data_IF_546222037893
#
_entry.id   IF_546222037893
#
_cell.length_a   1.000
_cell.length_b   1.000
_cell.length_c   1.000
_cell.angle_alpha   90.00
_cell.angle_beta   90.00
_cell.angle_gamma   90.00
#
_symmetry.space_group_name_H-M   'P 1'
#
loop_
_entity.id
_entity.type
_entity.pdbx_description
1 polymer ?
#
# COMPACT_ATOMS: atom_id res chain seq x y z
N UNK A 1 4.84 -0.26 -1.86
CA UNK A 1 4.15 1.38 -1.88
C UNK A 1 4.29 1.59 -3.38
N UNK A 2 3.73 2.30 -3.60
CA UNK A 2 4.24 3.58 -5.24
C UNK A 2 4.20 4.86 -5.22
N UNK A 3 5.18 5.61 -5.05
CA UNK A 3 5.01 6.95 -4.84
C UNK A 3 5.14 7.50 -6.30
N UNK A 4 5.04 6.85 -7.46
CA UNK A 4 4.60 7.37 -9.25
C UNK A 4 3.59 7.68 -9.12
N UNK A 5 2.18 6.69 -8.40
CA UNK A 5 0.93 7.07 -8.74
C UNK A 5 0.27 7.52 -7.94
N UNK A 6 1.30 8.42 -6.43
CA UNK A 6 0.71 9.68 -6.10
C UNK A 6 0.61 10.60 -6.72
N UNK A 7 1.71 11.04 -7.76
CA UNK A 7 1.72 11.98 -8.94
C UNK A 7 1.48 11.92 -10.24
N UNK A 8 0.34 10.63 -10.63
CA UNK A 8 -0.27 11.10 -11.93
C UNK A 8 0.77 10.44 -13.03
N UNK A 9 1.49 9.60 -12.65
CA UNK A 9 2.87 9.18 -13.83
C UNK A 9 2.33 8.03 -14.56
N UNK A 10 1.26 7.65 -15.24
CA UNK A 10 1.22 5.91 -15.87
C UNK A 10 2.28 6.02 -17.01
N UNK A 11 2.90 4.52 -16.53
CA UNK A 11 3.87 4.20 -17.33
C UNK A 11 3.61 4.20 -18.93
N UNK A 12 4.48 4.58 -19.78
CA UNK A 12 4.18 4.13 -21.03
C UNK A 12 5.19 2.78 -21.76
N UNK A 13 4.17 2.25 -22.11
CA UNK A 13 4.50 0.23 -22.76
C UNK A 13 5.44 1.01 -24.28
N UNK A 14 6.32 0.25 -23.81
CA UNK A 14 7.15 0.42 -25.28
C UNK A 14 6.21 -0.49 -26.19
N UNK A 15 6.29 0.04 -26.91
CA UNK A 15 5.42 -1.27 -28.37
C UNK A 15 6.92 -1.87 -29.35
N UNK A 16 6.24 -2.55 -29.44
CA UNK A 16 7.52 -3.63 -29.44
C UNK A 16 7.79 -3.60 -30.93
N UNK A 17 9.04 -3.09 -31.60
CA UNK A 17 9.73 -2.42 -32.40
C UNK A 17 9.91 -4.35 -33.03
N UNK A 18 9.45 -4.82 -34.27
CA UNK A 18 9.70 -5.70 -34.96
C UNK A 18 10.72 -5.62 -35.64
N UNK A 19 11.74 -6.40 -35.74
CA UNK A 19 12.81 -6.41 -37.09
C UNK A 19 12.75 -7.57 -37.54
N UNK A 20 13.18 -7.70 -38.93
CA UNK A 20 12.56 -8.81 -39.56
C UNK A 20 13.84 -9.49 -40.04
N UNK A 21 14.25 -11.07 -39.61
CA UNK A 21 15.34 -11.62 -40.15
C UNK A 21 14.73 -13.07 -40.29
N UNK A 22 15.29 -13.26 -41.84
CA UNK A 22 14.65 -14.94 -42.13
C UNK A 22 14.76 -15.99 -41.75
N UNK A 23 13.36 -16.87 -41.75
CA UNK A 23 13.46 -18.43 -41.70
C UNK A 23 15.01 -18.67 -42.48
N UNK A 24 14.80 -19.76 -41.89
CA UNK A 24 15.47 -21.00 -42.50
C UNK A 24 15.38 -22.54 -41.76
N UNK A 25 15.21 -23.68 -42.38
CA UNK A 25 14.44 -24.61 -42.10
C UNK A 25 15.64 -25.62 -42.01
N UNK A 26 15.20 -26.88 -40.67
CA UNK A 26 15.24 -28.24 -41.43
C UNK A 26 14.59 -28.81 -40.23
N UNK A 27 13.77 -29.99 -40.58
CA UNK A 27 12.87 -31.16 -39.87
C UNK A 27 13.58 -31.82 -39.20
N UNK A 28 12.86 -32.56 -38.64
CA UNK A 28 12.64 -34.46 -38.51
C UNK A 28 12.04 -34.70 -37.11
N UNK A 29 11.44 -35.97 -37.31
CA UNK A 29 10.42 -36.16 -36.66
C UNK A 29 10.46 -38.06 -36.60
N UNK A 30 9.89 -37.86 -35.08
CA UNK A 30 9.37 -39.40 -34.74
C UNK A 30 8.68 -39.23 -33.45
N UNK A 31 6.81 -39.96 -33.02
CA UNK A 31 6.63 -41.40 -33.07
C UNK A 31 7.88 -42.30 -31.92
N UNK A 32 6.83 -42.86 -31.13
CA UNK A 32 5.80 -43.57 -30.72
C UNK A 32 4.95 -43.60 -29.41
N UNK A 33 3.47 -43.23 -29.02
CA UNK A 33 2.82 -44.68 -29.29
C UNK A 33 3.27 -45.07 -28.29
N UNK A 34 1.79 -46.21 -27.62
CA UNK A 34 0.50 -47.02 -27.59
C UNK A 34 -0.06 -46.09 -26.15
N UNK A 35 -1.30 -45.89 -25.90
CA UNK A 35 -2.20 -47.16 -25.70
C UNK A 35 -2.26 -47.77 -24.64
N UNK A 36 -3.98 -47.84 -23.40
CA UNK A 36 -4.74 -47.88 -23.55
C UNK A 36 -6.17 -47.68 -22.91
N UNK A 37 -7.33 -47.55 -23.02
CA UNK A 37 -8.58 -48.37 -22.20
C UNK A 37 -8.54 -48.62 -20.58
N UNK A 38 -9.60 -48.52 -19.91
CA UNK A 38 -10.83 -47.80 -20.55
C UNK A 38 -11.77 -46.84 -18.92
N UNK A 39 -12.69 -46.48 -19.25
CA UNK A 39 -13.88 -47.21 -19.93
C UNK A 39 -15.45 -47.91 -19.21
N UNK A 40 -16.71 -47.00 -19.54
CA UNK A 40 -17.75 -47.60 -19.30
C UNK A 40 -18.44 -47.35 -17.53
N UNK A 41 -19.49 -47.04 -17.14
CA UNK A 41 -20.83 -47.23 -17.47
C UNK A 41 -22.24 -46.29 -17.23
N UNK A 42 -23.31 -45.98 -17.57
CA UNK A 42 -24.45 -44.91 -16.86
C UNK A 42 -25.20 -45.69 -16.06
N UNK A 43 -26.06 -45.10 -15.12
CA UNK A 43 -26.81 -45.55 -14.89
C UNK A 43 -28.14 -44.68 -14.84
N UNK A 44 -29.28 -44.50 -14.76
CA UNK A 44 -30.45 -43.57 -14.93
C UNK A 44 -32.07 -44.00 -14.17
N UNK A 45 -32.45 -43.28 -13.67
CA UNK A 45 -33.70 -43.60 -13.05
C UNK A 45 -34.36 -42.29 -12.58
N UNK A 46 -36.06 -42.67 -12.61
CA UNK A 46 -36.88 -40.96 -12.78
C UNK A 46 -37.94 -41.27 -11.45
N UNK A 47 -38.23 -40.18 -10.75
CA UNK A 47 -39.98 -39.71 -10.37
C UNK A 47 -39.61 -38.50 -9.95
N UNK A 48 -41.15 -37.92 -10.62
CA UNK A 48 -42.27 -37.65 -10.71
C UNK A 48 -42.71 -37.38 -9.08
N UNK A 49 -43.92 -36.30 -8.84
CA UNK A 49 -44.92 -35.83 -9.33
C UNK A 49 -45.60 -34.49 -9.14
N UNK A 50 -45.54 -33.52 -10.33
CA UNK A 50 -47.16 -33.19 -10.43
C UNK A 50 -47.21 -31.97 -9.28
N UNK A 51 -47.72 -30.74 -10.05
CA UNK A 51 -48.52 -30.19 -10.71
C UNK A 51 -50.03 -29.77 -9.84
N UNK A 52 -50.82 -29.15 -9.53
CA UNK A 52 -50.95 -27.63 -10.38
C UNK A 52 -51.50 -26.22 -9.34
N UNK A 53 -52.69 -25.96 -9.33
CA UNK A 53 -52.45 -24.79 -10.73
C UNK A 53 -52.74 -23.42 -9.93
N UNK A 54 -52.86 -22.50 -11.47
CA UNK A 54 -52.97 -21.36 -11.72
C UNK A 54 -53.69 -19.96 -11.23
N UNK A 55 -52.60 -18.85 -11.15
CA UNK A 55 -53.07 -17.58 -11.97
C UNK A 55 -54.43 -16.56 -11.47
N UNK A 56 -54.34 -15.28 -11.45
CA UNK A 56 -53.86 -15.14 -12.94
C UNK A 56 -52.97 -13.28 -12.43
N UNK A 57 -51.77 -12.57 -13.73
CA UNK A 57 -51.89 -11.15 -13.82
C UNK A 57 -52.02 -9.77 -13.37
N UNK A 58 -50.87 -9.44 -13.44
CA UNK A 58 -51.05 -7.74 -14.15
C UNK A 58 -50.02 -7.33 -14.27
N UNK A 59 -49.78 -6.87 -15.67
CA UNK A 59 -48.72 -6.18 -16.06
C UNK A 59 -48.64 -4.55 -15.87
N UNK A 60 -46.82 -4.24 -15.89
CA UNK A 60 -46.69 -3.29 -16.28
C UNK A 60 -45.40 -2.92 -16.60
N UNK A 61 -45.40 -2.73 -18.19
CA UNK A 61 -43.84 -2.64 -18.56
C UNK A 61 -43.42 -1.04 -18.11
N UNK A 62 -42.47 -0.64 -17.39
CA UNK A 62 -41.53 0.19 -17.78
C UNK A 62 -40.16 0.33 -17.26
N UNK A 63 -39.41 1.36 -17.89
CA UNK A 63 -38.09 1.43 -18.99
C UNK A 63 -37.15 1.48 -17.78
N UNK A 64 -36.14 0.69 -18.89
CA UNK A 64 -34.45 0.85 -17.63
C UNK A 64 -34.36 1.66 -18.57
N UNK A 65 -33.37 2.84 -17.32
CA UNK A 65 -32.39 3.93 -18.35
C UNK A 65 -31.25 3.64 -17.85
N UNK A 66 -30.35 3.34 -18.99
CA UNK A 66 -29.10 2.99 -18.41
C UNK A 66 -28.41 4.63 -19.04
N UNK A 67 -27.40 4.54 -17.79
CA UNK A 67 -26.38 5.78 -18.22
C UNK A 67 -25.43 5.79 -18.20
N UNK A 68 -24.88 5.66 -19.63
CA UNK A 68 -23.75 5.56 -20.01
C UNK A 68 -23.40 7.09 -20.71
N UNK A 69 -21.96 7.45 -19.72
CA UNK A 69 -22.08 9.09 -20.11
C UNK A 69 -20.34 9.06 -20.15
N UNK A 70 -19.39 8.54 -21.13
CA UNK A 70 -18.27 8.81 -21.40
C UNK A 70 -18.51 9.19 -23.06
N UNK A 71 -18.30 9.99 -23.36
CA UNK A 71 -18.15 10.46 -25.42
C UNK A 71 -16.96 11.40 -25.83
N UNK A 72 -15.98 10.35 -25.92
CA UNK A 72 -14.60 11.12 -26.42
C UNK A 72 -15.05 12.19 -27.63
N UNK A 73 -14.62 13.19 -27.89
CA UNK A 73 -14.76 13.96 -29.07
C UNK A 73 -13.96 13.90 -29.69
N UNK A 74 -14.07 13.27 -31.69
CA UNK A 74 -12.81 13.15 -32.43
C UNK A 74 -12.43 14.72 -33.01
N UNK A 75 -10.99 14.50 -33.58
CA UNK A 75 -10.71 15.67 -33.87
C UNK A 75 -11.12 15.63 -35.76
N UNK A 76 -11.50 16.85 -35.59
CA UNK A 76 -11.76 17.60 -37.35
C UNK A 76 -10.76 18.33 -38.01
N UNK A 77 -10.90 18.27 -39.24
CA UNK A 77 -9.46 19.09 -39.78
C UNK A 77 -10.19 20.38 -40.11
N UNK A 78 -9.40 21.59 -40.18
CA UNK A 78 -9.72 22.62 -41.12
C UNK A 78 -9.22 22.56 -42.42
N UNK A 79 -10.28 23.31 -43.29
CA UNK A 79 -10.59 23.99 -44.79
C UNK A 79 -10.98 25.42 -44.14
N UNK A 80 -10.52 26.04 -45.52
CA UNK A 80 -10.59 27.71 -45.82
C UNK A 80 -11.55 28.03 -47.19
N UNK A 81 -12.16 28.78 -46.57
CA UNK A 81 -12.40 29.73 -47.38
C UNK A 81 -12.74 31.19 -47.20
N UNK A 82 -12.57 32.11 -47.98
CA UNK A 82 -12.82 33.66 -47.53
C UNK A 82 -13.57 34.48 -48.34
N UNK A 83 -15.05 35.00 -48.08
CA UNK A 83 -15.12 36.60 -48.63
C UNK A 83 -15.64 37.58 -47.99
N UNK A 84 -15.44 38.97 -47.93
CA UNK A 84 -15.78 40.38 -47.90
C UNK A 84 -16.52 40.50 -47.13
N UNK A 85 -16.52 41.91 -46.68
CA UNK A 85 -17.41 43.12 -45.59
C UNK A 85 -17.88 44.05 -46.98
N UNK A 86 -19.13 44.89 -46.51
CA UNK A 86 -18.85 45.72 -45.75
C UNK A 86 -19.93 46.68 -44.59
N UNK A 87 -19.56 47.70 -44.16
CA UNK A 87 -20.45 48.83 -43.21
C UNK A 87 -20.36 48.56 -42.18
N UNK A 88 -21.13 49.36 -40.35
CA UNK A 88 -20.33 50.58 -40.58
C UNK A 88 -20.60 50.88 -38.91
N UNK A 89 -20.39 51.98 -38.81
CA UNK A 89 -19.93 52.85 -37.31
C UNK A 89 -20.42 53.84 -37.22
N UNK A 90 -20.63 54.80 -36.05
CA UNK A 90 -19.76 54.72 -34.89
C UNK A 90 -20.36 54.99 -34.03
N UNK A 91 -19.53 54.96 -32.83
CA UNK A 91 -19.39 55.62 -31.09
C UNK A 91 -20.47 55.21 -30.18
N UNK A 92 -20.38 54.95 -28.82
CA UNK A 92 -19.52 55.64 -28.01
C UNK A 92 -19.26 54.58 -27.10
N UNK A 93 -18.28 55.60 -25.71
CA UNK A 93 -18.12 55.30 -24.66
C UNK A 93 -17.18 53.99 -23.71
N UNK A 94 -16.10 54.35 -22.93
CA UNK A 94 -15.61 53.11 -22.35
C UNK A 94 -16.08 53.05 -20.86
N UNK A 95 -16.04 51.93 -20.40
CA UNK A 95 -16.14 51.65 -19.18
C UNK A 95 -14.69 50.93 -18.63
N UNK A 96 -13.89 50.84 -17.56
CA UNK A 96 -12.78 50.18 -17.62
C UNK A 96 -12.96 49.07 -16.39
N UNK A 97 -13.02 47.47 -17.35
CA UNK A 97 -12.66 46.63 -16.20
C UNK A 97 -11.17 46.50 -16.34
N UNK A 98 -9.64 46.91 -15.61
CA UNK A 98 -8.82 46.52 -15.34
C UNK A 98 -8.76 45.40 -14.86
N UNK A 99 -8.75 44.17 -15.88
CA UNK A 99 -8.52 43.01 -15.60
C UNK A 99 -7.09 42.45 -15.74
N UNK A 100 -6.21 43.30 -14.66
CA UNK A 100 -5.11 42.76 -14.43
C UNK A 100 -4.50 41.09 -14.41
N UNK A 101 -4.50 40.23 -15.14
CA UNK A 101 -4.22 39.18 -15.53
C UNK A 101 -2.38 38.93 -15.17
N UNK A 102 -2.23 38.90 -14.02
CA UNK A 102 -0.42 39.03 -13.62
C UNK A 102 -0.04 37.79 -14.90
N UNK A 103 1.08 38.04 -16.22
CA UNK A 103 1.11 37.51 -17.00
C UNK A 103 2.57 36.07 -16.55
N UNK A 104 2.19 35.31 -15.69
CA UNK A 104 2.33 33.66 -15.73
C UNK A 104 2.03 33.01 -16.87
N UNK A 105 3.05 32.77 -17.82
CA UNK A 105 3.37 32.54 -18.83
C UNK A 105 2.93 30.87 -18.86
N UNK A 106 2.22 30.44 -19.17
CA UNK A 106 2.32 28.80 -18.78
C UNK A 106 3.01 28.26 -19.89
N UNK A 107 4.25 28.11 -19.94
CA UNK A 107 4.99 27.18 -20.88
C UNK A 107 4.69 25.63 -20.51
N UNK A 108 3.67 25.14 -21.45
CA UNK A 108 3.14 23.65 -21.41
C UNK A 108 3.72 22.68 -21.62
N UNK A 109 5.03 22.54 -21.91
CA UNK A 109 5.69 21.45 -21.92
C UNK A 109 5.58 20.53 -21.06
N UNK A 110 5.35 18.99 -21.82
CA UNK A 110 4.78 18.30 -21.55
C UNK A 110 5.83 17.16 -20.99
N UNK A 111 7.14 17.49 -20.51
CA UNK A 111 7.83 17.26 -19.94
C UNK A 111 7.39 16.00 -18.69
N UNK A 112 8.75 15.70 -17.93
CA UNK A 112 8.34 15.42 -16.41
C UNK A 112 9.05 16.62 -15.83
N UNK A 113 8.30 17.40 -14.74
CA UNK A 113 8.60 18.52 -14.13
C UNK A 113 9.47 18.27 -13.48
N UNK A 114 11.00 18.88 -13.44
CA UNK A 114 11.82 18.98 -12.68
C UNK A 114 11.91 19.78 -11.57
N UNK A 115 13.09 19.16 -10.71
CA UNK A 115 13.14 20.27 -9.29
C UNK A 115 14.00 21.45 -9.72
N UNK A 116 13.99 21.56 -11.08
CA UNK A 116 14.95 22.75 -11.46
C UNK A 116 13.49 23.88 -11.84
N UNK A 117 12.40 23.14 -12.50
CA UNK A 117 11.16 23.95 -13.32
C UNK A 117 10.05 24.29 -12.24
N UNK A 118 9.96 23.21 -11.29
CA UNK A 118 9.15 23.60 -9.70
C UNK A 118 9.84 24.68 -9.03
N UNK A 119 11.06 25.19 -9.35
CA UNK A 119 11.40 25.69 -8.19
C UNK A 119 11.69 27.41 -8.93
N UNK A 120 11.58 27.21 -10.51
CA UNK A 120 11.82 28.20 -10.94
C UNK A 120 10.04 28.74 -11.32
N UNK A 121 9.08 28.43 -11.37
CA UNK A 121 7.83 28.48 -10.88
C UNK A 121 7.54 29.19 -9.56
N UNK A 122 8.26 28.33 -8.80
CA UNK A 122 8.02 28.96 -6.91
C UNK A 122 8.43 30.50 -7.21
N UNK A 123 9.57 30.20 -7.70
CA UNK A 123 10.46 32.03 -7.42
C UNK A 123 9.63 32.91 -8.08
N UNK A 124 8.52 33.01 -8.91
CA UNK A 124 7.79 33.69 -9.84
C UNK A 124 7.16 34.85 -8.55
N UNK A 125 6.89 33.59 -7.14
CA UNK A 125 5.67 34.37 -5.85
C UNK A 125 6.76 34.90 -5.50
N UNK A 126 7.76 35.20 -5.56
CA UNK A 126 8.70 35.85 -4.06
C UNK A 126 9.02 37.17 -3.55
N UNK A 127 8.27 38.00 -5.10
CA UNK A 127 8.52 39.73 -4.72
C UNK A 127 6.66 40.16 -4.95
N UNK A 128 5.66 39.25 -4.91
CA UNK A 128 4.35 39.17 -4.87
C UNK A 128 3.55 38.72 -3.36
N UNK A 129 3.93 39.31 -2.77
CA UNK A 129 3.25 38.76 -1.02
C UNK A 129 1.76 38.73 -1.09
N UNK A 130 1.05 38.94 -2.13
CA UNK A 130 -0.51 39.04 -2.26
C UNK A 130 -0.68 37.29 -2.47
N UNK A 131 -0.33 37.57 -3.89
CA UNK A 131 0.09 35.64 -4.21
C UNK A 131 0.67 34.61 -3.84
N UNK A 132 2.13 35.53 -2.59
CA UNK A 132 2.39 34.21 -1.75
C UNK A 132 1.31 34.21 -0.70
N UNK A 133 0.86 34.84 -0.34
CA UNK A 133 0.03 34.52 0.90
C UNK A 133 -1.80 33.81 0.68
N UNK A 134 -2.20 34.16 -0.80
CA UNK A 134 -2.84 33.26 -0.96
C UNK A 134 -3.30 31.88 -1.60
N UNK A 135 -1.41 31.30 -2.10
CA UNK A 135 -1.12 30.57 -2.59
C UNK A 135 -0.38 29.35 -1.31
N UNK A 136 0.31 30.14 -0.09
CA UNK A 136 0.84 29.92 0.73
C UNK A 136 0.74 27.97 0.72
N UNK A 137 0.09 27.48 0.99
CA UNK A 137 -0.30 26.00 0.86
C UNK A 137 0.50 25.21 -0.38
N UNK A 138 0.00 25.39 -1.38
CA UNK A 138 0.67 25.40 -2.81
C UNK A 138 2.04 25.10 -2.73
N UNK A 139 2.30 26.21 -2.23
CA UNK A 139 4.09 27.00 -2.47
C UNK A 139 4.68 26.24 -1.55
N UNK A 140 3.76 26.34 -0.54
CA UNK A 140 4.86 25.04 0.64
C UNK A 140 4.85 23.43 0.09
N UNK A 141 3.88 22.97 -0.46
CA UNK A 141 3.55 21.62 -1.01
C UNK A 141 4.75 21.47 -2.21
N UNK A 142 4.84 22.57 -2.99
CA UNK A 142 6.15 22.30 -4.36
C UNK A 142 7.38 22.53 -3.71
N UNK A 143 7.96 23.40 -2.19
CA UNK A 143 8.87 23.61 -2.08
C UNK A 143 9.29 22.08 -0.97
N UNK A 144 8.83 21.61 -0.52
CA UNK A 144 8.90 20.15 -0.02
C UNK A 144 9.07 19.14 -0.87
N UNK A 145 8.52 18.86 -2.05
CA UNK A 145 7.82 18.10 -3.10
C UNK A 145 9.76 18.94 -4.07
N UNK A 146 9.75 19.66 -3.78
CA UNK A 146 11.72 20.24 -4.57
C UNK A 146 12.73 19.36 -3.40
N UNK A 147 12.20 19.66 -2.11
CA UNK A 147 13.35 19.68 -1.27
C UNK A 147 13.46 18.24 -1.33
N UNK A 148 12.07 17.27 -1.00
CA UNK A 148 12.38 15.68 -1.14
C UNK A 148 13.22 15.38 -2.51
N UNK A 149 12.81 15.57 -3.28
CA UNK A 149 13.47 15.20 -4.84
C UNK A 149 15.10 15.73 -4.98
N UNK A 150 15.48 16.86 -4.13
CA UNK A 150 16.87 17.04 -4.11
C UNK A 150 17.67 16.16 -2.95
N UNK A 151 16.84 15.50 -2.12
CA UNK A 151 17.53 15.17 -0.77
C UNK A 151 18.92 14.20 -0.84
N UNK A 152 20.05 13.77 -0.43
CA UNK A 152 21.36 13.36 -1.30
C UNK A 152 21.02 11.59 -1.03
N UNK A 153 20.04 11.20 -0.01
CA UNK A 153 19.65 10.19 -0.20
C UNK A 153 18.11 9.42 -0.66
N UNK A 154 18.04 10.36 -1.91
CA UNK A 154 17.09 10.30 -2.82
C UNK A 154 17.21 8.77 -3.53
N UNK A 155 18.20 8.89 -3.98
CA UNK A 155 18.42 7.44 -4.55
C UNK A 155 18.13 5.62 -3.93
N UNK A 156 18.97 6.61 -2.54
CA UNK A 156 18.83 5.04 -1.22
C UNK A 156 17.60 4.65 -1.06
N UNK A 157 16.63 6.01 -1.16
CA UNK A 157 14.92 5.55 -1.03
C UNK A 157 14.25 5.17 -2.27
N UNK A 158 14.81 5.25 -3.45
CA UNK A 158 14.48 4.11 -4.78
C UNK A 158 14.78 3.40 -4.76
N UNK A 159 15.95 2.71 -4.34
CA UNK A 159 16.62 1.42 -4.24
C UNK A 159 15.73 0.71 -3.21
N UNK A 160 15.44 1.32 -2.00
CA UNK A 160 14.79 0.81 -0.92
C UNK A 160 12.76 0.71 -1.66
N UNK A 161 12.72 1.17 -2.07
CA UNK A 161 11.31 1.24 -2.91
C UNK A 161 11.29 0.38 -4.08
N UNK A 162 12.38 -0.25 -4.65
CA UNK A 162 12.60 -0.87 -5.67
C UNK A 162 12.70 -2.15 -4.93
N UNK A 163 13.77 -2.86 -3.62
CA UNK A 163 13.85 -3.78 -3.24
C UNK A 163 12.11 -4.00 -1.91
N UNK A 164 11.53 -3.60 -1.84
CA UNK A 164 10.32 -3.15 -1.43
C UNK A 164 9.42 -4.14 -2.30
N UNK A 165 9.18 -3.97 -3.83
CA UNK A 165 8.56 -4.61 -4.49
C UNK A 165 9.06 -5.85 -5.05
N UNK A 166 10.34 -6.08 -4.52
CA UNK A 166 11.29 -7.59 -5.28
C UNK A 166 10.80 -8.50 -4.42
N UNK A 167 11.23 -8.25 -2.91
CA UNK A 167 10.81 -8.72 -1.50
C UNK A 167 9.11 -9.32 -1.77
N UNK A 168 8.08 -8.17 -2.06
CA UNK A 168 6.72 -8.34 -2.03
C UNK A 168 6.17 -9.52 -3.30
N UNK A 169 6.72 -9.39 -4.22
CA UNK A 169 7.09 -10.52 -5.18
C UNK A 169 7.29 -12.08 -4.95
N UNK A 170 8.92 -11.76 -4.55
CA UNK A 170 9.27 -12.75 -4.03
C UNK A 170 9.16 -13.75 -2.98
N UNK A 171 8.26 -13.47 -1.90
CA UNK A 171 7.00 -13.55 -0.85
C UNK A 171 6.37 -14.83 -1.32
N UNK A 172 5.53 -14.37 -2.17
CA UNK A 172 4.70 -15.51 -3.54
C UNK A 172 5.36 -16.46 -4.11
N UNK A 173 6.33 -16.22 -4.31
CA UNK A 173 7.11 -17.19 -5.37
C UNK A 173 7.96 -18.08 -5.00
N UNK A 174 8.43 -17.95 -3.79
CA UNK A 174 9.81 -18.43 -3.42
C UNK A 174 9.39 -18.92 -1.91
N UNK A 175 10.37 -19.71 -1.18
CA UNK A 175 10.10 -19.58 0.25
C UNK A 175 11.13 -18.86 0.90
N UNK A 176 10.68 -18.43 2.30
CA UNK A 176 11.16 -17.63 2.87
C UNK A 176 12.84 -17.58 3.20
N UNK A 177 13.60 -18.54 3.39
CA UNK A 177 14.82 -18.99 2.87
C UNK A 177 15.48 -18.19 1.50
N UNK A 178 14.87 -18.40 0.86
CA UNK A 178 15.18 -17.51 -0.49
C UNK A 178 15.18 -16.21 -0.26
N UNK A 179 14.10 -15.58 -0.22
CA UNK A 179 13.94 -13.79 0.71
C UNK A 179 15.12 -13.55 1.47
N UNK A 180 15.72 -14.58 2.41
CA UNK A 180 16.41 -14.03 3.10
C UNK A 180 17.62 -14.24 2.58
N UNK A 181 18.07 -14.97 2.06
CA UNK A 181 19.54 -15.34 1.50
C UNK A 181 19.30 -13.98 0.09
N UNK A 182 18.74 -13.64 0.13
CA UNK A 182 18.77 -12.50 -0.80
C UNK A 182 19.04 -10.84 -0.07
N UNK A 183 18.52 -11.06 0.86
CA UNK A 183 19.28 -9.48 2.45
C UNK A 183 21.00 -10.30 2.45
N UNK A 184 21.52 -11.36 2.19
CA UNK A 184 22.59 -11.79 2.73
C UNK A 184 23.55 -10.14 2.24
N UNK A 185 23.65 -9.52 0.61
CA UNK A 185 24.69 -9.27 0.06
C UNK A 185 24.19 -7.70 0.49
N UNK A 186 23.06 -7.51 1.02
CA UNK A 186 23.21 -5.96 1.56
C UNK A 186 23.12 -5.90 2.70
N UNK A 187 23.63 -7.21 4.15
CA UNK A 187 24.56 -6.71 5.39
C UNK A 187 25.98 -6.88 5.11
N UNK A 188 26.49 -5.85 4.81
CA UNK A 188 27.69 -5.50 4.49
C UNK A 188 28.61 -5.07 6.09
N UNK A 189 29.80 -5.48 6.19
CA UNK A 189 30.72 -4.92 7.20
C UNK A 189 30.57 -3.40 6.99
N UNK A 190 31.36 -3.04 8.14
CA UNK A 190 31.85 -1.50 8.39
C UNK A 190 32.76 -0.94 7.09
N UNK A 191 33.72 -1.61 7.12
CA UNK A 191 34.58 -1.46 6.41
C UNK A 191 34.75 -1.94 4.44
N UNK A 192 33.35 -1.75 4.19
CA UNK A 192 32.94 -2.52 2.83
C UNK A 192 31.30 -1.61 2.36
N UNK A 193 31.01 -0.51 3.60
CA UNK A 193 29.70 0.12 3.68
C UNK A 193 30.31 1.49 2.87
N UNK A 194 28.99 1.99 1.70
CA UNK A 194 29.29 3.04 1.03
C UNK A 194 28.17 4.13 2.07
N UNK A 195 28.03 5.56 1.29
CA UNK A 195 26.81 6.57 1.51
C UNK A 195 25.35 6.13 1.15
N UNK A 196 25.38 4.80 0.91
CA UNK A 196 24.38 4.39 -0.65
C UNK A 196 23.64 2.99 0.25
N UNK A 197 24.96 2.27 0.88
CA UNK A 197 24.30 1.17 1.82
C UNK A 197 23.67 1.32 2.81
N UNK A 198 23.28 0.33 3.58
CA UNK A 198 22.50 0.07 4.59
C UNK A 198 22.72 0.59 5.69
N UNK A 199 22.06 0.87 7.01
CA UNK A 199 22.25 1.00 8.23
C UNK A 199 22.11 -0.44 8.94
N UNK A 200 22.73 -0.79 9.96
CA UNK A 200 21.98 -1.79 11.06
C UNK A 200 20.49 -1.77 11.71
N UNK A 201 19.81 -0.34 11.48
CA UNK A 201 18.44 -0.41 11.72
C UNK A 201 17.71 -0.26 10.45
N UNK A 202 18.43 0.11 9.35
CA UNK A 202 17.27 0.13 8.26
C UNK A 202 17.73 -1.05 7.95
N UNK A 203 18.42 -2.32 7.65
CA UNK A 203 17.89 -3.59 8.23
C UNK A 203 17.58 -4.49 8.91
N UNK A 204 17.18 -3.92 10.24
CA UNK A 204 15.90 -4.39 10.87
C UNK A 204 14.78 -3.82 10.30
N UNK A 205 14.64 -2.47 9.74
CA UNK A 205 13.01 -2.36 9.11
C UNK A 205 13.19 -3.28 7.90
N UNK A 206 14.00 -3.80 6.72
CA UNK A 206 13.83 -4.47 6.19
C UNK A 206 13.82 -5.87 6.22
N UNK A 207 14.38 -6.71 7.27
CA UNK A 207 13.63 -7.81 8.14
C UNK A 207 12.17 -7.42 8.69
N UNK A 208 11.72 -6.64 9.53
CA UNK A 208 10.83 -6.30 9.98
C UNK A 208 9.47 -6.14 9.11
N UNK A 209 9.53 -6.00 7.65
CA UNK A 209 9.04 -5.58 6.81
C UNK A 209 8.74 -7.32 6.39
N UNK A 210 9.42 -7.97 5.85
CA UNK A 210 9.48 -9.43 5.35
C UNK A 210 8.91 -10.52 5.94
N UNK A 211 8.80 -10.24 7.70
CA UNK A 211 8.12 -11.23 8.63
C UNK A 211 6.82 -10.39 8.69
N UNK A 212 6.78 -9.41 8.73
CA UNK A 212 5.30 -8.86 9.32
C UNK A 212 4.44 -8.91 7.89
N UNK A 213 5.28 -8.94 6.39
CA UNK A 213 4.03 -8.98 5.42
C UNK A 213 3.88 -10.62 5.34
N UNK A 214 4.90 -11.49 4.86
CA UNK A 214 4.97 -13.09 4.90
C UNK A 214 3.93 -13.62 5.08
N UNK A 215 3.97 -13.00 6.49
CA UNK A 215 2.93 -13.92 7.62
C UNK A 215 3.61 -15.64 8.09
N UNK A 216 2.35 -16.65 8.49
CA UNK A 216 3.25 -17.68 8.94
C UNK A 216 4.11 -18.81 8.23
N UNK A 217 5.04 -18.83 8.50
CA UNK A 217 5.74 -19.46 7.70
C UNK A 217 6.04 -21.03 8.55
N UNK A 218 6.19 -21.90 7.80
CA UNK A 218 6.36 -23.06 7.78
C UNK A 218 7.88 -23.46 8.34
N UNK A 219 8.65 -23.81 9.31
CA UNK A 219 9.69 -23.79 10.18
C UNK A 219 10.47 -25.11 9.13
N UNK A 220 11.01 -25.31 8.65
CA UNK A 220 11.95 -26.03 7.58
C UNK A 220 13.16 -25.99 8.26
N UNK A 221 14.21 -26.64 7.51
CA UNK A 221 15.35 -26.71 7.64
C UNK A 221 16.25 -25.80 7.21
N UNK A 222 16.07 -25.67 5.92
CA UNK A 222 16.45 -24.17 4.87
C UNK A 222 16.21 -22.98 5.04
N UNK A 223 14.68 -23.02 5.69
CA UNK A 223 14.75 -21.44 6.72
C UNK A 223 15.64 -21.52 8.00
N UNK A 224 15.65 -22.43 9.00
CA UNK A 224 16.70 -22.48 9.80
C UNK A 224 17.79 -22.47 9.46
N UNK A 225 18.32 -22.49 7.91
CA UNK A 225 19.84 -22.39 7.89
C UNK A 225 20.06 -21.01 7.39
N UNK A 226 18.80 -20.45 6.54
CA UNK A 226 19.06 -19.16 5.80
C UNK A 226 18.85 -17.86 7.33
N UNK A 227 17.97 -18.48 8.30
CA UNK A 227 18.52 -17.51 9.56
C UNK A 227 19.75 -17.36 10.33
N UNK A 228 19.97 -18.39 10.40
CA UNK A 228 21.01 -18.59 10.78
C UNK A 228 22.43 -17.78 10.23
N UNK A 229 22.49 -17.73 8.67
CA UNK A 229 23.26 -17.05 7.99
C UNK A 229 23.22 -15.54 8.37
N UNK A 230 21.96 -14.83 8.21
CA UNK A 230 21.26 -13.67 8.27
C UNK A 230 21.79 -13.15 9.54
N UNK A 231 21.49 -14.00 10.82
CA UNK A 231 21.98 -13.58 11.73
C UNK A 231 23.33 -13.58 12.12
N UNK A 232 24.15 -14.48 11.81
CA UNK A 232 25.19 -14.33 11.98
C UNK A 232 26.24 -13.06 11.31
N UNK A 233 25.88 -12.79 9.89
CA UNK A 233 25.65 -11.31 9.73
C UNK A 233 25.62 -10.18 10.35
N UNK A 234 24.61 -10.16 10.79
CA UNK A 234 23.96 -8.90 10.98
C UNK A 234 24.43 -8.94 12.51
N UNK A 235 24.97 -9.91 13.44
CA UNK A 235 25.36 -9.98 14.75
C UNK A 235 26.67 -9.52 14.57
N UNK A 236 27.53 -10.08 13.07
CA UNK A 236 29.15 -9.43 13.03
C UNK A 236 28.63 -7.65 12.68
N UNK A 237 27.94 -7.47 11.84
CA UNK A 237 27.85 -5.81 11.72
C UNK A 237 27.58 -5.13 12.72
N UNK A 238 26.79 -5.21 13.99
CA UNK A 238 26.61 -4.78 15.23
C UNK A 238 28.13 -4.44 16.00
N UNK A 239 28.90 -5.41 15.92
CA UNK A 239 29.87 -5.29 16.56
C UNK A 239 30.85 -4.90 16.04
N UNK A 240 30.72 -4.09 14.71
CA UNK A 240 31.47 -3.48 13.77
C UNK A 240 31.19 -1.95 13.99
N UNK A 241 30.59 -1.82 14.20
CA UNK A 241 29.70 -0.39 14.76
C UNK A 241 30.76 0.73 15.18
N UNK A 242 31.49 1.69 15.09
CA UNK A 242 32.22 2.33 15.70
C UNK A 242 31.48 3.29 16.74
N UNK A 243 30.09 3.29 16.66
CA UNK A 243 29.63 4.44 17.67
C UNK A 243 28.21 3.62 17.56
N UNK A 244 27.28 2.54 18.73
CA UNK A 244 26.13 2.18 18.38
C UNK A 244 25.40 3.19 18.84
N UNK A 245 24.36 3.41 18.15
CA UNK A 245 22.99 4.43 17.98
C UNK A 245 21.74 4.11 18.90
N UNK A 246 20.95 5.00 19.70
CA UNK A 246 20.20 4.88 20.41
C UNK A 246 19.00 3.64 20.68
N UNK A 247 19.15 3.37 19.28
CA UNK A 247 18.19 1.88 18.94
C UNK A 247 18.91 0.49 19.30
N UNK A 248 20.79 0.37 18.78
CA UNK A 248 21.30 -0.61 19.58
C UNK A 248 21.45 -0.71 20.50
N UNK A 249 21.91 0.39 21.30
CA UNK A 249 21.97 0.33 22.74
C UNK A 249 20.96 -0.41 23.49
N UNK A 250 20.23 -0.13 23.37
CA UNK A 250 18.89 -0.22 23.86
C UNK A 250 18.88 -1.93 23.39
N UNK A 251 18.85 -2.61 22.04
CA UNK A 251 18.62 -3.77 21.68
C UNK A 251 19.49 -4.76 22.11
N UNK A 252 20.81 -4.64 22.56
CA UNK A 252 21.91 -5.19 23.09
C UNK A 252 22.44 -5.00 24.30
N UNK A 253 21.67 -4.34 25.24
CA UNK A 253 21.76 -3.78 26.66
C UNK A 253 23.63 -3.19 26.88
N UNK A 254 24.16 -2.79 25.54
CA UNK A 254 25.80 -2.36 25.71
C UNK A 254 25.72 -0.47 25.44
N UNK A 255 25.96 0.47 26.61
CA UNK A 255 26.04 1.86 26.14
C UNK A 255 27.13 2.46 25.32
N UNK A 256 28.00 1.18 24.84
CA UNK A 256 28.92 1.20 24.16
C UNK A 256 29.71 0.42 22.92
N UNK A 257 30.21 0.68 21.92
CA UNK A 257 30.49 -0.41 20.76
C UNK A 257 31.64 -1.45 21.27
N UNK A 258 32.61 -1.02 22.35
CA UNK A 258 33.61 -1.64 23.16
C UNK A 258 33.01 -2.44 23.85
N UNK A 259 31.75 -2.22 24.74
CA UNK A 259 31.28 -2.95 25.57
C UNK A 259 30.57 -4.61 24.68
N UNK A 260 30.35 -4.48 23.66
CA UNK A 260 29.35 -5.35 22.33
C UNK A 260 30.01 -6.40 22.14
N UNK A 261 30.31 -8.00 22.33
CA UNK A 261 30.99 -8.51 22.43
C UNK A 261 30.62 -9.55 21.42
N UNK A 262 30.82 -10.13 20.20
CA UNK A 262 30.38 -11.02 18.86
C UNK A 262 28.73 -12.25 19.99
N UNK A 263 29.44 -12.65 21.19
CA UNK A 263 28.21 -13.18 21.91
C UNK A 263 27.31 -12.35 22.63
N UNK A 264 26.86 -11.49 23.16
CA UNK A 264 26.12 -10.37 23.49
C UNK A 264 25.57 -10.28 22.47
N UNK A 265 26.30 -9.63 21.02
CA UNK A 265 25.42 -9.24 19.88
C UNK A 265 24.42 -10.52 18.90
N UNK A 266 25.16 -11.99 19.05
CA UNK A 266 24.63 -13.06 18.76
C UNK A 266 23.27 -13.21 19.83
N UNK A 267 23.40 -12.81 21.11
CA UNK A 267 22.12 -13.17 21.98
C UNK A 267 20.82 -12.13 21.41
N UNK A 268 21.62 -10.96 21.39
CA UNK A 268 20.18 -10.11 21.04
C UNK A 268 19.80 -10.29 19.85
N UNK A 269 20.39 -10.54 18.75
CA UNK A 269 20.02 -10.85 17.16
C UNK A 269 19.00 -12.05 17.14
N UNK A 270 19.22 -13.26 18.10
CA UNK A 270 18.82 -14.57 18.21
C UNK A 270 17.06 -13.91 19.44
N UNK A 271 17.01 -13.26 20.22
CA UNK A 271 15.97 -12.68 20.42
C UNK A 271 15.57 -11.82 19.68
N UNK A 272 15.77 -11.36 18.77
CA UNK A 272 15.37 -10.22 17.59
C UNK A 272 14.33 -11.49 16.75
N UNK A 273 15.10 -12.42 15.90
CA UNK A 273 14.52 -13.32 15.18
C UNK A 273 13.27 -13.90 15.72
N UNK A 274 13.41 -14.34 17.44
CA UNK A 274 12.32 -14.64 17.97
C UNK A 274 11.34 -13.87 18.00
N UNK A 275 11.31 -12.65 17.93
CA UNK A 275 10.44 -11.83 18.55
C UNK A 275 9.78 -11.36 16.72
N UNK A 276 10.71 -12.02 15.62
CA UNK A 276 10.31 -11.57 14.27
C UNK A 276 9.36 -12.78 13.54
N UNK A 277 9.64 -13.76 14.27
CA UNK A 277 8.74 -14.95 14.40
C UNK A 277 7.53 -15.14 14.93
N UNK A 278 6.90 -14.35 16.27
CA UNK A 278 5.83 -13.85 16.46
C UNK A 278 5.26 -12.80 16.14
N UNK A 279 5.57 -11.91 15.12
CA UNK A 279 5.32 -10.72 14.68
C UNK A 279 4.52 -11.58 12.91
N UNK A 280 5.57 -12.37 12.33
CA UNK A 280 4.90 -12.91 11.93
C UNK A 280 3.79 -13.83 11.71
N UNK A 281 3.35 -14.22 13.19
CA UNK A 281 2.36 -15.06 13.64
C UNK A 281 1.37 -13.79 14.43
N UNK A 282 1.60 -13.25 14.27
CA UNK A 282 0.34 -12.13 15.07
C UNK A 282 -0.69 -12.06 14.54
N UNK A 283 -1.39 -12.52 13.49
CA UNK A 283 -2.39 -12.14 13.19
C UNK A 283 -3.29 -13.84 12.64
N UNK A 284 -2.48 -14.76 13.25
CA UNK A 284 -3.35 -16.32 13.41
C UNK A 284 -4.64 -16.25 13.86
N UNK A 285 -4.84 -15.26 15.11
CA UNK A 285 -5.70 -15.13 16.32
C UNK A 285 -7.01 -14.69 15.18
N UNK A 286 -6.85 -13.59 14.25
CA UNK A 286 -7.67 -13.03 13.21
C UNK A 286 -8.45 -13.94 12.64
N UNK A 287 -9.76 -14.14 12.24
CA UNK A 287 -9.99 -14.60 11.66
C UNK A 287 -10.11 -14.43 9.90
N UNK A 288 -10.45 -13.12 9.64
CA UNK A 288 -10.60 -12.27 8.29
C UNK A 288 -9.03 -11.48 8.17
N UNK A 289 -8.72 -11.06 8.63
CA UNK A 289 -7.88 -9.78 8.48
C UNK A 289 -6.30 -10.60 8.79
N UNK A 290 -6.26 -11.96 8.45
CA UNK A 290 -5.34 -12.90 8.42
C UNK A 290 -3.77 -12.38 7.97
N UNK A 291 -3.85 -12.05 6.38
CA UNK A 291 -3.00 -11.52 5.18
C UNK A 291 -3.09 -10.30 5.29
N UNK A 292 -1.74 -9.59 5.49
CA UNK A 292 -1.69 -8.07 4.59
C UNK A 292 -0.98 -8.27 3.34
N UNK A 293 -0.82 -9.57 2.81
CA UNK A 293 0.19 -9.75 1.68
C UNK A 293 -1.13 -10.62 0.54
N UNK A 294 -1.21 -9.57 -0.32
CA UNK A 294 -1.86 -9.73 -1.72
C UNK A 294 -1.43 -10.38 -2.81
N UNK A 295 -1.58 -12.20 -2.78
CA UNK A 295 -0.64 -12.43 -4.05
C UNK A 295 -0.78 -11.64 -5.72
N UNK A 296 -0.17 -11.83 -6.15
CA UNK A 296 -0.19 -11.08 -7.82
C UNK A 296 -0.84 -12.65 -8.66
N UNK A 297 -1.19 -11.96 -9.76
CA UNK A 297 -1.82 -13.01 -10.73
C UNK A 297 -1.66 -12.63 -11.83
N UNK A 298 -1.57 -13.26 -12.96
CA UNK A 298 -1.25 -13.23 -14.25
C UNK A 298 -1.88 -11.54 -15.12
N UNK A 299 -2.38 -10.80 -14.55
CA UNK A 299 -2.98 -9.32 -14.52
C UNK A 299 -2.11 -8.21 -13.67
N UNK A 300 -1.63 -8.46 -12.39
CA UNK A 300 -1.40 -7.46 -11.52
C UNK A 300 -0.05 -8.19 -10.62
N UNK A 301 0.91 -7.42 -10.12
CA UNK A 301 1.80 -7.88 -9.31
C UNK A 301 1.36 -7.66 -8.05
N UNK A 302 1.95 -8.80 -7.06
CA UNK A 302 1.54 -8.70 -5.99
C UNK A 302 1.62 -7.41 -5.49
N UNK A 303 1.17 -7.07 -4.17
CA UNK A 303 0.56 -6.08 -3.48
C UNK A 303 -0.06 -6.36 -1.57
N UNK A 304 0.65 -5.12 -1.23
CA UNK A 304 0.89 -4.86 0.24
C UNK A 304 -0.75 -4.08 0.49
N UNK A 305 -1.89 -4.84 1.57
CA UNK A 305 -2.80 -4.31 1.48
C UNK A 305 -3.27 -4.40 3.34
N UNK A 306 -2.43 -2.97 3.76
CA UNK A 306 -2.39 -2.57 5.37
C UNK A 306 -3.65 -3.07 6.02
N UNK A 307 -3.67 -3.48 7.18
CA UNK A 307 -4.56 -3.90 8.37
C UNK A 307 -6.18 -2.42 7.82
N UNK A 308 -5.52 -2.03 8.14
CA UNK A 308 -6.33 -0.54 8.60
C UNK A 308 -7.09 -0.10 6.97
N UNK A 309 -6.81 -0.38 5.98
CA UNK A 309 -7.22 -0.53 4.88
C UNK A 309 -8.47 -1.75 4.74
N UNK A 310 -7.94 -2.71 5.44
CA UNK A 310 -9.27 -3.75 5.64
C UNK A 310 -10.21 -3.45 6.00
N UNK A 311 -10.07 -2.66 7.37
CA UNK A 311 -10.97 -2.71 8.46
C UNK A 311 -11.78 -1.23 7.66
N UNK A 312 -11.18 -0.61 7.21
CA UNK A 312 -11.60 0.58 6.52
C UNK A 312 -12.91 0.20 5.76
N UNK A 313 -12.23 -0.75 4.80
CA UNK A 313 -13.03 -1.05 3.74
C UNK A 313 -13.98 -2.28 3.85
N UNK A 314 -13.80 -2.90 5.10
CA UNK A 314 -14.83 -4.03 6.00
C UNK A 314 -16.07 -3.45 6.43
N UNK A 315 -15.80 -2.31 7.41
CA UNK A 315 -16.99 -1.08 7.80
C UNK A 315 -17.95 -0.28 7.14
N UNK A 316 -17.32 -0.03 5.64
CA UNK A 316 -17.97 0.51 4.61
C UNK A 316 -18.46 -0.30 3.57
N UNK A 317 -18.11 -1.52 3.76
CA UNK A 317 -18.69 -2.08 2.85
C UNK A 317 -20.24 -2.58 2.51
N UNK A 318 -20.55 -2.23 0.91
CA UNK A 318 -22.22 -1.72 0.72
C UNK A 318 -22.67 -2.97 1.19
N UNK A 319 -22.54 -4.17 1.11
CA UNK A 319 -23.11 -5.24 1.61
C UNK A 319 -23.18 -5.52 2.51
N UNK A 320 -22.61 -4.83 3.67
CA UNK A 320 -22.94 -5.00 5.52
C UNK A 320 -22.78 -6.14 5.46
N UNK A 321 -22.19 -7.27 5.26
CA UNK A 321 -22.07 -8.28 6.19
C UNK A 321 -21.28 -8.08 7.95
N UNK A 322 -21.90 -9.07 8.61
CA UNK A 322 -21.87 -9.60 9.95
C UNK A 322 -20.15 -9.67 10.29
N UNK A 323 -19.40 -8.30 10.88
CA UNK A 323 -17.96 -8.24 10.40
C UNK A 323 -17.72 -9.34 11.90
N UNK A 324 -16.61 -10.17 11.23
CA UNK A 324 -16.02 -11.68 11.84
C UNK A 324 -14.44 -10.78 12.75
N UNK A 325 -13.95 -9.89 12.64
CA UNK A 325 -13.05 -9.49 13.07
C UNK A 325 -13.31 -7.92 14.10
N UNK A 326 -14.36 -7.65 14.07
CA UNK A 326 -14.78 -5.89 14.59
C UNK A 326 -16.06 -6.37 15.64
N UNK A 327 -15.36 -6.71 17.15
CA UNK A 327 -15.93 -6.66 18.04
C UNK A 327 -16.69 -5.64 18.52
N UNK A 328 -18.25 -5.48 19.13
CA UNK A 328 -18.65 -4.79 19.47
C UNK A 328 -18.80 -4.69 20.96
N UNK A 329 -18.31 -4.05 21.60
CA UNK A 329 -17.88 -4.09 23.17
C UNK A 329 -18.79 -2.75 23.68
N UNK A 330 -20.22 -3.07 24.67
CA UNK A 330 -21.17 -2.36 24.93
C UNK A 330 -20.49 -1.95 26.65
N UNK A 331 -19.83 -1.38 26.73
CA UNK A 331 -19.09 -0.54 28.04
C UNK A 331 -20.29 0.37 28.97
N UNK A 332 -20.91 -0.81 29.96
CA UNK A 332 -22.08 0.16 30.89
C UNK A 332 -22.86 -0.74 31.57
N UNK A 333 -23.13 -0.02 32.78
CA UNK A 333 -24.21 -0.46 33.35
C UNK A 333 -25.63 -1.10 33.26
N UNK A 334 -25.91 -1.05 31.73
CA UNK A 334 -27.00 -1.32 31.45
C UNK A 334 -26.78 -3.16 30.80
N UNK A 335 -25.40 -3.54 30.40
CA UNK A 335 -25.19 -4.50 30.07
C UNK A 335 -25.47 -5.85 31.19
N UNK A 336 -25.09 -5.54 32.30
CA UNK A 336 -25.62 -6.28 33.80
C UNK A 336 -27.18 -6.33 34.03
N UNK A 337 -27.59 -6.09 33.05
CA UNK A 337 -28.80 -6.04 33.13
C UNK A 337 -29.98 -6.73 32.05
N UNK A 338 -29.28 -6.58 30.66
CA UNK A 338 -28.97 -7.15 29.43
C UNK A 338 -29.05 -8.48 29.59
N UNK A 339 -27.38 -9.16 30.19
CA UNK A 339 -27.75 -10.00 30.48
C UNK A 339 -28.25 -11.09 30.58
N UNK A 340 -29.38 -10.77 32.02
CA UNK A 340 -30.24 -11.97 32.38
C UNK A 340 -31.56 -11.92 31.50
N UNK A 341 -31.76 -11.35 30.48
CA UNK A 341 -32.98 -10.94 29.26
C UNK A 341 -32.53 -11.22 27.56
N UNK A 342 -31.11 -10.89 27.24
CA UNK A 342 -30.61 -11.04 26.25
C UNK A 342 -30.60 -12.36 25.79
N UNK A 343 -30.70 -13.60 26.50
CA UNK A 343 -30.31 -14.77 26.04
C UNK A 343 -32.16 -15.43 25.01
N UNK A 344 -32.99 -14.79 24.58
CA UNK A 344 -33.96 -15.17 24.12
C UNK A 344 -34.34 -13.91 22.94
N UNK A 345 -33.45 -13.06 22.51
CA UNK A 345 -33.55 -11.87 21.68
C UNK A 345 -32.21 -11.42 20.62
N UNK A 346 -32.12 -11.88 19.65
CA UNK A 346 -31.33 -11.70 18.62
C UNK A 346 -31.18 -9.91 17.93
N UNK A 347 -30.68 -9.25 19.40
CA UNK A 347 -30.85 -7.89 19.23
C UNK A 347 -29.94 -7.67 18.08
N UNK A 348 -30.11 -6.76 17.01
CA UNK A 348 -29.42 -6.59 16.03
C UNK A 348 -27.79 -5.61 17.13
N UNK A 349 -26.99 -5.50 17.01
CA UNK A 349 -25.35 -4.72 17.10
C UNK A 349 -25.70 -3.66 16.22
N UNK A 350 -25.54 -2.15 16.52
CA UNK A 350 -25.44 -1.42 15.97
C UNK A 350 -23.68 -1.34 14.85
N UNK A 351 -24.14 -0.98 13.92
CA UNK A 351 -23.05 -1.34 12.68
C UNK A 351 -22.20 -0.23 12.88
N UNK A 352 -20.68 -0.21 12.66
CA UNK A 352 -20.05 1.35 12.60
C UNK A 352 -20.02 2.26 11.86
N UNK A 353 -20.33 1.76 10.19
CA UNK A 353 -20.91 2.58 9.52
C UNK A 353 -22.86 3.39 9.43
N UNK A 354 -23.78 2.62 10.91
CA UNK A 354 -24.87 3.24 10.92
C UNK A 354 -24.68 5.03 11.64
N UNK A 355 -23.39 5.16 11.86
CA UNK A 355 -23.38 6.04 12.50
C UNK A 355 -22.57 7.30 11.36
N UNK A 356 -22.86 8.60 11.86
CA UNK A 356 -21.96 9.54 10.38
C UNK A 356 -20.65 9.72 10.98
N UNK A 357 -20.17 9.67 11.81
CA UNK A 357 -19.31 9.72 12.71
C UNK A 357 -18.40 8.65 12.92
N UNK A 358 -16.87 8.35 12.67
CA UNK A 358 -16.34 7.22 12.92
C UNK A 358 -14.99 7.84 13.85
N UNK A 359 -14.76 7.17 14.84
CA UNK A 359 -13.77 7.44 15.19
C UNK A 359 -12.53 6.24 15.70
N UNK A 360 -11.06 6.34 14.80
CA UNK A 360 -10.55 5.37 14.84
C UNK A 360 -9.32 5.62 15.63
N UNK A 361 -9.05 4.99 16.61
CA UNK A 361 -7.76 5.28 17.54
C UNK A 361 -6.58 3.93 17.51
N UNK A 362 -5.57 4.13 16.94
CA UNK A 362 -4.63 3.48 16.86
C UNK A 362 -3.45 3.17 17.93
N UNK A 363 -3.71 2.44 18.70
CA UNK A 363 -2.44 1.99 19.88
C UNK A 363 -1.09 1.29 18.90
N UNK A 364 -0.12 2.27 19.46
CA UNK A 364 1.23 1.50 18.87
C UNK A 364 1.67 3.09 17.91
N UNK A 365 0.27 3.91 17.27
CA UNK A 365 0.84 4.68 16.46
C UNK A 365 0.19 4.81 15.04
N UNK A 366 0.62 5.52 14.08
CA UNK A 366 0.08 5.69 12.84
C UNK A 366 1.06 6.54 11.64
N UNK A 367 1.21 6.17 10.41
CA UNK A 367 1.82 6.88 9.71
C UNK A 367 0.96 7.62 8.87
N UNK A 368 1.89 8.75 7.98
CA UNK A 368 1.06 9.98 7.13
C UNK A 368 0.25 9.00 5.85
N UNK A 369 1.31 8.11 5.64
CA UNK A 369 0.38 7.02 4.42
C UNK A 369 -0.93 6.54 4.64
N UNK A 370 -1.01 6.23 5.71
CA UNK A 370 -1.88 5.01 6.17
C UNK A 370 -3.09 6.44 6.70
N UNK A 371 -2.93 7.88 7.51
CA UNK A 371 -4.08 8.61 7.27
C UNK A 371 -4.69 9.57 5.86
N UNK A 372 -3.68 8.99 5.31
CA UNK A 372 -4.03 9.54 3.34
C UNK A 372 -4.82 8.49 3.06
N UNK A 373 -4.43 7.39 3.36
CA UNK A 373 -5.26 5.86 2.96
C UNK A 373 -6.42 6.18 3.26
N UNK A 374 -6.88 5.87 4.55
CA UNK A 374 -8.09 6.06 5.40
C UNK A 374 -8.68 7.25 4.69
N UNK A 375 -8.33 8.59 4.73
CA UNK A 375 -9.34 9.54 4.10
C UNK A 375 -9.72 8.96 2.40
N UNK A 376 -8.91 8.82 1.61
CA UNK A 376 -8.75 8.89 0.13
C UNK A 376 -9.60 7.25 0.21
N UNK A 377 -9.90 6.37 1.03
CA UNK A 377 -10.95 5.45 0.73
C UNK A 377 -12.59 5.76 1.35
N UNK A 378 -12.57 6.39 2.67
CA UNK A 378 -13.44 7.01 3.13
C UNK A 378 -14.12 7.85 2.24
N UNK A 379 -13.78 9.03 1.26
CA UNK A 379 -14.16 9.21 0.44
C UNK A 379 -14.70 8.64 -1.04
N UNK A 380 -14.38 7.59 -1.42
CA UNK A 380 -14.91 6.93 -2.66
C UNK A 380 -15.46 5.84 -1.77
N UNK A 381 -15.70 5.91 -0.45
CA UNK A 381 -16.85 3.88 -0.53
C UNK A 381 -18.23 4.86 0.08
N UNK A 382 -17.76 5.59 1.14
CA UNK A 382 -19.08 6.53 1.93
C UNK A 382 -18.94 8.19 1.81
N UNK A 383 -18.76 8.83 0.60
CA UNK A 383 -19.27 10.32 1.19
C UNK A 383 -20.13 10.99 1.83
N UNK A 384 -19.54 11.91 2.68
CA UNK A 384 -20.02 12.54 3.77
C UNK A 384 -20.17 11.97 4.82
N UNK A 385 -19.62 11.05 4.78
CA UNK A 385 -19.09 10.42 6.46
C UNK A 385 -17.97 10.87 7.13
N UNK A 386 -17.87 11.41 8.18
CA UNK A 386 -17.07 12.17 8.93
C UNK A 386 -16.35 11.11 9.55
N UNK A 387 -15.01 10.93 9.50
CA UNK A 387 -13.85 9.87 10.23
C UNK A 387 -13.01 10.43 11.14
N UNK A 388 -12.40 10.63 12.17
CA UNK A 388 -11.55 10.82 12.86
C UNK A 388 -10.05 9.82 13.00
N UNK A 389 -9.00 10.20 12.79
CA UNK A 389 -8.01 8.81 13.25
C UNK A 389 -7.28 9.44 14.01
N UNK A 390 -7.07 9.20 15.56
CA UNK A 390 -6.45 9.22 16.50
C UNK A 390 -5.32 8.33 16.57
N UNK A 391 -4.03 8.38 17.16
CA UNK A 391 -3.09 7.41 17.92
C UNK A 391 -2.16 7.81 18.67
N UNK A 392 -1.54 7.25 19.44
CA UNK A 392 -0.54 7.23 20.10
C UNK A 392 0.56 8.31 19.81
N UNK A 393 1.18 7.75 18.42
CA UNK A 393 2.33 8.49 18.17
C UNK A 393 2.12 8.32 16.66
N UNK A 394 2.33 9.63 16.00
CA UNK A 394 3.06 9.49 14.24
C UNK A 394 4.06 9.10 13.97
N UNK A 395 3.98 7.85 13.30
CA UNK A 395 5.12 6.88 13.12
C UNK A 395 6.33 7.60 11.92
N UNK A 396 7.66 7.51 12.48
CA UNK A 396 8.60 7.25 11.16
C UNK A 396 8.99 5.67 10.77
N UNK A 397 9.89 5.23 9.90
CA UNK A 397 10.05 3.92 10.15
C UNK A 397 11.12 3.57 11.25
N UNK A 398 11.99 4.03 11.80
CA UNK A 398 12.74 3.77 12.56
C UNK A 398 12.10 3.45 13.48
N UNK A 399 10.84 4.48 13.98
CA UNK A 399 10.47 3.68 15.14
C UNK A 399 9.65 2.47 15.52
N UNK A 400 9.44 2.06 14.58
CA UNK A 400 8.77 0.50 14.63
C UNK A 400 9.74 -0.32 15.60
N UNK A 401 11.04 -0.60 14.83
CA UNK A 401 11.64 -1.26 15.98
C UNK A 401 12.13 -0.79 17.09
N UNK A 402 12.24 0.72 17.26
CA UNK A 402 12.24 1.04 18.65
C UNK A 402 11.03 0.11 19.61
N UNK A 403 9.84 0.42 18.63
CA UNK A 403 8.76 -0.10 20.01
C UNK A 403 8.52 -1.75 19.59
N UNK A 404 9.24 -2.45 18.94
CA UNK A 404 8.96 -4.23 18.88
C UNK A 404 10.56 -4.54 19.50
N UNK A 405 11.65 -4.08 19.49
CA UNK A 405 12.79 -4.30 20.39
C UNK A 405 13.58 -3.70 21.40
N UNK A 406 12.84 -2.59 21.80
CA UNK A 406 13.32 -1.29 22.52
C UNK A 406 12.60 -0.69 23.70
N UNK A 407 11.58 -1.49 23.75
CA UNK A 407 10.35 -0.99 24.35
C UNK A 407 9.79 -1.99 25.01
N UNK A 408 9.94 -2.16 26.58
CA UNK A 408 9.26 -3.02 27.16
C UNK A 408 7.65 -3.25 26.84
N UNK A 409 7.07 -4.26 26.76
CA UNK A 409 5.82 -4.53 25.89
C UNK A 409 4.66 -5.08 26.84
N UNK A 410 3.30 -4.64 26.88
CA UNK A 410 2.63 -5.10 27.20
C UNK A 410 2.48 -6.91 27.10
N UNK A 411 2.39 -7.39 28.12
CA UNK A 411 2.32 -9.20 28.15
C UNK A 411 0.89 -8.89 28.40
N UNK A 412 0.20 -9.44 26.71
CA UNK A 412 -1.52 -9.94 27.17
C UNK A 412 -1.60 -11.09 27.68
N UNK A 413 -2.25 -11.20 29.63
CA UNK A 413 -2.93 -12.31 29.80
C UNK A 413 -3.26 -13.37 29.16
N UNK A 414 -2.86 -14.02 28.23
CA UNK A 414 -3.69 -14.54 27.24
C UNK A 414 -4.30 -16.25 27.57
N UNK A 415 -3.58 -16.45 28.86
CA UNK A 415 -4.52 -17.48 29.28
C UNK A 415 -4.33 -18.94 28.96
N UNK A 416 -3.17 -19.32 28.10
CA UNK A 416 -2.30 -20.48 27.73
C UNK A 416 -1.89 -21.18 28.82
#
# INVERSE_FOLDING_TARGET
MDIRKFFGVIPSGKKLVSETVKKNEKTKSAEESLKAKKGIKEIKVNSSCKEDEFKPKQSNKKKRIIYDSDSESEETVQVKNAKKRPEKLPRSSKLAKIQQQDPVTYISETGRVTPGQLMSYIQLFKNNLKSLGNHCGLLQLGLATVQTLKHPQTAKWDNFLAFERLLLQNIGESTMSVVLNQLLPMIKPLNQRTSDDYSPEELLVLLLYIYSVGGEFSVDKDLGEGEEKVKKALAQVFCEESELSPLLRKITGCDSSINLTFHKSKSAVDELFTLLRDIAGARNLMKQFKSVYVPGNHTHQASYKPLLKQVVEEIFNPERPDPVDIEHMSSGLTDLLKTGFSMFMKVSRPHPSDHPLLILFVVGGVTVSEAKMIKDLVLSLKPGTQVIVLSTRLLKPLNIPELLFATDRLHPDLGF
#
